data_IF_899051561943
#
_entry.id   IF_899051561943
#
_cell.length_a   1.000
_cell.length_b   1.000
_cell.length_c   1.000
_cell.angle_alpha   90.00
_cell.angle_beta   90.00
_cell.angle_gamma   90.00
#
_symmetry.space_group_name_H-M   'P 1'
#
loop_
_entity.id
_entity.type
_entity.pdbx_description
1 polymer ?
#
# COMPACT_ATOMS: atom_id res chain seq x y z
N UNK A 1 -6.93 12.58 2.55
CA UNK A 1 -6.26 10.86 3.42
C UNK A 1 -7.83 10.28 3.38
N UNK A 2 -9.08 10.59 4.32
CA UNK A 2 -9.77 9.54 4.41
C UNK A 2 -10.43 8.95 3.43
N UNK A 3 -10.50 9.95 2.24
CA UNK A 3 -11.59 9.26 0.90
C UNK A 3 -10.45 8.11 0.25
N UNK A 4 -9.17 8.80 0.63
CA UNK A 4 -8.62 7.81 -0.22
C UNK A 4 -8.25 6.55 0.62
N UNK A 5 -8.12 6.58 1.52
CA UNK A 5 -8.44 5.24 2.71
C UNK A 5 -9.73 4.58 2.49
N UNK A 6 -10.95 5.41 2.34
CA UNK A 6 -11.61 4.71 1.86
C UNK A 6 -11.91 4.03 0.75
N UNK A 7 -11.12 4.18 -0.50
CA UNK A 7 -10.96 3.94 -1.63
C UNK A 7 -10.52 2.65 -1.84
N UNK A 8 -9.51 2.93 -0.07
CA UNK A 8 -8.39 1.38 -0.52
C UNK A 8 -9.07 0.36 0.36
N UNK A 9 -10.36 0.73 1.18
CA UNK A 9 -11.02 -0.12 1.78
C UNK A 9 -11.79 -1.07 1.00
N UNK A 10 -12.36 -0.46 0.11
CA UNK A 10 -13.26 -0.95 -1.11
C UNK A 10 -12.39 -1.58 -2.18
N UNK A 11 -11.27 -1.64 -2.11
CA UNK A 11 -10.52 -1.98 -3.22
C UNK A 11 -9.77 -3.35 -2.83
N UNK A 12 -9.11 -3.03 -1.70
CA UNK A 12 -8.36 -4.13 -0.75
C UNK A 12 -8.81 -4.76 0.73
N UNK A 13 -8.27 -6.27 0.79
CA UNK A 13 -9.08 -6.37 1.73
C UNK A 13 -7.72 -5.74 2.95
N UNK A 14 -8.21 -4.89 3.68
CA UNK A 14 -7.31 -4.07 4.27
C UNK A 14 -7.81 -4.06 5.93
N UNK A 15 -7.35 -3.67 6.57
CA UNK A 15 -7.65 -2.88 7.85
C UNK A 15 -8.30 -1.49 8.17
N UNK A 16 -8.95 -0.52 8.64
CA UNK A 16 -8.70 0.75 8.31
C UNK A 16 -7.38 1.61 8.78
N UNK A 17 -6.43 0.91 9.67
CA UNK A 17 -5.36 1.07 9.84
C UNK A 17 -4.30 1.53 9.08
N UNK A 18 -4.13 -0.48 8.05
CA UNK A 18 -3.48 -0.55 6.86
C UNK A 18 -3.58 0.57 5.82
N UNK A 19 -5.23 0.83 5.49
CA UNK A 19 -5.56 1.59 4.29
C UNK A 19 -5.07 2.83 4.51
N UNK A 20 -4.79 4.04 5.65
CA UNK A 20 -4.29 4.81 6.40
C UNK A 20 -3.11 4.90 5.90
N UNK A 21 -2.66 3.94 6.27
CA UNK A 21 -1.36 4.21 6.05
C UNK A 21 -0.63 3.97 4.44
N UNK A 22 -1.21 3.04 3.35
CA UNK A 22 -1.06 3.04 2.70
C UNK A 22 -1.85 4.35 1.37
N UNK A 23 -3.18 5.30 2.02
CA UNK A 23 -3.11 6.24 1.84
C UNK A 23 -2.49 7.69 1.85
N UNK A 24 -1.93 7.40 3.38
CA UNK A 24 -0.46 8.60 4.01
C UNK A 24 0.71 8.12 3.21
N UNK A 25 0.80 7.15 2.54
CA UNK A 25 2.18 6.68 1.42
C UNK A 25 2.09 7.31 0.32
N UNK A 26 0.86 7.32 -0.50
CA UNK A 26 0.51 7.43 -2.32
C UNK A 26 0.10 8.91 -2.06
N UNK A 27 -0.14 9.82 -1.01
CA UNK A 27 0.00 10.76 -0.58
C UNK A 27 1.28 11.29 -0.65
N UNK A 28 2.16 11.05 0.13
CA UNK A 28 3.42 11.24 0.08
C UNK A 28 4.46 10.81 -1.50
N UNK A 29 4.09 9.93 -1.64
CA UNK A 29 4.81 9.63 -3.20
C UNK A 29 4.31 10.43 -4.58
N UNK A 30 3.04 11.72 -4.46
CA UNK A 30 3.38 12.26 -5.20
C UNK A 30 2.33 11.86 -6.62
N UNK A 31 1.64 11.14 -6.93
CA UNK A 31 1.16 10.34 -7.59
C UNK A 31 2.24 9.28 -8.73
N UNK A 32 3.75 9.11 -8.26
CA UNK A 32 4.30 8.25 -8.49
C UNK A 32 5.09 7.10 -7.79
N UNK A 33 3.98 6.13 -6.80
CA UNK A 33 4.45 4.99 -6.49
C UNK A 33 5.64 4.29 -7.04
N UNK A 34 5.64 3.54 -8.59
CA UNK A 34 6.47 2.83 -8.72
C UNK A 34 7.85 3.72 -8.51
N UNK A 35 8.45 5.01 -8.07
CA UNK A 35 9.90 5.48 -7.57
C UNK A 35 10.47 4.84 -6.46
N UNK A 36 9.30 4.68 -5.08
CA UNK A 36 9.23 4.35 -4.31
C UNK A 36 9.39 3.00 -3.34
N UNK A 37 9.96 2.84 -2.36
CA UNK A 37 10.05 1.06 -1.98
C UNK A 37 8.56 1.36 -0.72
N UNK A 38 7.56 0.86 -0.37
CA UNK A 38 7.02 0.27 0.54
C UNK A 38 7.58 -1.21 1.41
N UNK A 39 8.12 -0.67 2.66
CA UNK A 39 8.72 -1.02 3.39
C UNK A 39 7.12 -2.23 4.52
N UNK A 40 7.06 -3.13 4.42
CA UNK A 40 6.25 -3.96 5.34
C UNK A 40 6.15 -5.77 5.04
N UNK A 41 5.93 -6.17 6.07
CA UNK A 41 6.10 -7.74 6.21
C UNK A 41 4.16 -7.87 6.65
N UNK A 42 2.96 -7.18 7.04
CA UNK A 42 2.26 -7.82 6.64
C UNK A 42 1.63 -8.10 4.89
N UNK A 43 1.34 -9.35 4.93
CA UNK A 43 1.15 -9.88 3.87
C UNK A 43 -0.24 -9.34 2.76
N UNK A 44 -1.33 -8.48 3.73
CA UNK A 44 -2.22 -7.75 3.20
C UNK A 44 -1.58 -6.59 2.23
N UNK A 45 -1.13 -5.83 3.03
CA UNK A 45 -0.43 -4.86 3.24
C UNK A 45 0.33 -4.55 2.01
N UNK A 46 1.29 -5.75 2.12
CA UNK A 46 2.45 -6.23 0.99
C UNK A 46 1.38 -6.09 -0.46
N UNK A 47 1.17 -7.01 -0.25
CA UNK A 47 -0.19 -6.80 -1.46
C UNK A 47 -1.05 -5.72 -2.19
N UNK A 48 -1.51 -5.18 -1.52
CA UNK A 48 -2.29 -4.23 -1.42
C UNK A 48 -1.13 -2.90 -2.30
N UNK A 49 -0.35 -2.34 -1.40
CA UNK A 49 0.48 -1.48 -2.11
C UNK A 49 1.24 -2.18 -3.35
N UNK A 50 1.73 -3.22 -3.30
CA UNK A 50 1.82 -3.34 -4.98
C UNK A 50 1.41 -3.21 -6.25
N UNK A 51 -0.16 -3.73 -5.25
CA UNK A 51 -1.16 -2.89 -6.42
C UNK A 51 -1.35 -1.76 -6.84
N UNK A 52 -1.23 -0.81 -6.06
CA UNK A 52 -1.17 0.64 -6.05
C UNK A 52 -0.38 1.33 -6.65
N UNK A 53 0.84 0.15 -6.96
CA UNK A 53 2.47 0.58 -7.75
C UNK A 53 3.63 0.58 -6.96
N UNK A 54 3.40 0.75 -5.33
CA UNK A 54 4.82 1.00 -5.15
C UNK A 54 5.72 -0.57 -5.31
N UNK A 55 7.04 -0.04 -5.14
CA UNK A 55 7.96 -1.59 -5.07
C UNK A 55 8.30 -1.59 -3.64
N UNK A 56 7.77 -3.34 -3.46
CA UNK A 56 7.57 -3.32 -2.14
C UNK A 56 9.16 -4.13 -1.31
N UNK A 57 9.08 -3.95 -0.54
CA UNK A 57 10.16 -4.54 0.22
C UNK A 57 9.94 -4.95 1.77
N UNK A 58 10.76 -6.47 1.96
CA UNK A 58 11.14 -7.00 1.44
C UNK A 58 10.25 -7.94 0.12
N UNK A 59 11.13 -8.27 -1.04
CA UNK A 59 10.82 -9.39 -1.82
C UNK A 59 9.93 -10.38 -1.07
N UNK A 60 8.68 -10.82 -1.13
CA UNK A 60 8.50 -12.01 -0.55
C UNK A 60 8.64 -12.79 -1.88
N UNK A 61 9.58 -13.74 -1.08
CA UNK A 61 9.90 -15.02 -1.87
C UNK A 61 9.25 -15.84 -1.83
N UNK A 62 8.09 -16.08 -3.19
CA UNK A 62 7.12 -17.55 -2.95
C UNK A 62 8.19 -18.59 -2.48
N UNK A 63 7.97 -19.36 -0.98
CA UNK A 63 8.92 -20.83 -0.69
C UNK A 63 7.44 -21.60 -0.88
#
# INVERSE_FOLDING_TARGET
MRDMAGRLLLSHPLSAADALQLAAALTWAGKQPREHAFVCLDRRLHDAARKEGFLILPPWSDA
#
